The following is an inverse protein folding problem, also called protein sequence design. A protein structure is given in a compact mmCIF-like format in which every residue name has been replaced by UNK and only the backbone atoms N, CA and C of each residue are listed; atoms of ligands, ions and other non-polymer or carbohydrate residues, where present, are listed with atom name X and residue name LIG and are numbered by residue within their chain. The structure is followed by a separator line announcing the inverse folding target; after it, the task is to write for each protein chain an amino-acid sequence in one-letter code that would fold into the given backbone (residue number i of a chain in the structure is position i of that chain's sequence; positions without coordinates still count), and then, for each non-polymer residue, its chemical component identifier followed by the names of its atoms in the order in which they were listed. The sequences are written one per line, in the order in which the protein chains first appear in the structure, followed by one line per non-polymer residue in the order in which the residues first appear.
data_IF_847986869769
#
_entry.id   IF_847986869769
#
_cell.length_a   1.000
_cell.length_b   1.000
_cell.length_c   1.000
_cell.angle_alpha   90.00
_cell.angle_beta   90.00
_cell.angle_gamma   90.00
#
_symmetry.space_group_name_H-M   'P 1'
#
loop_
_entity.id
_entity.type
_entity.pdbx_description
1 polymer ?
#
# COMPACT_ATOMS: atom_id res chain seq x y z
N UNK A 1 -11.30 21.87 -14.16
CA UNK A 1 -11.10 21.50 -12.39
C UNK A 1 -9.94 22.09 -12.12
N UNK A 2 -10.07 22.80 -11.31
CA UNK A 2 -8.92 22.95 -10.31
C UNK A 2 -7.62 22.19 -9.67
N UNK A 3 -6.82 22.68 -9.49
CA UNK A 3 -5.79 21.83 -8.65
C UNK A 3 -6.29 21.15 -7.13
N UNK A 4 -7.14 22.39 -6.85
CA UNK A 4 -7.47 21.67 -5.40
C UNK A 4 -8.56 20.15 -5.58
N UNK A 5 -9.35 20.25 -6.24
CA UNK A 5 -10.02 19.23 -6.68
C UNK A 5 -9.74 18.33 -7.44
N UNK A 6 -8.42 18.50 -8.07
CA UNK A 6 -7.65 17.52 -8.57
C UNK A 6 -7.28 16.36 -7.72
N UNK A 7 -6.62 17.58 -6.45
CA UNK A 7 -5.73 16.81 -5.57
C UNK A 7 -6.76 16.06 -4.58
N UNK A 8 -7.63 16.36 -4.03
CA UNK A 8 -8.58 15.76 -3.50
C UNK A 8 -9.52 14.51 -4.43
N UNK A 9 -9.47 14.55 -5.64
CA UNK A 9 -9.95 13.28 -6.05
C UNK A 9 -8.39 12.46 -5.97
N UNK A 10 -7.32 12.76 -6.59
CA UNK A 10 -6.21 12.08 -6.67
C UNK A 10 -5.90 10.73 -5.22
N UNK A 11 -5.86 11.91 -4.24
CA UNK A 11 -5.96 11.87 -2.94
C UNK A 11 -6.96 10.32 -2.28
N UNK A 12 -8.39 10.66 -2.48
CA UNK A 12 -9.55 9.63 -2.41
C UNK A 12 -9.36 8.61 -3.35
N UNK A 13 -8.82 8.51 -4.38
CA UNK A 13 -8.54 7.48 -5.62
C UNK A 13 -7.23 6.34 -4.63
N UNK A 14 -6.66 7.27 -4.39
CA UNK A 14 -5.14 6.18 -3.57
C UNK A 14 -5.72 5.85 -2.08
N UNK A 15 -6.21 6.59 -1.52
CA UNK A 15 -7.21 6.41 -0.45
C UNK A 15 -8.23 4.84 -0.54
N UNK A 16 -9.03 5.05 -1.65
CA UNK A 16 -9.70 4.03 -2.12
C UNK A 16 -8.85 2.79 -2.14
N UNK A 17 -8.05 2.94 -2.90
CA UNK A 17 -7.28 1.36 -3.62
C UNK A 17 -6.52 0.99 -2.02
N UNK A 18 -6.08 1.49 -0.75
CA UNK A 18 -5.94 0.97 0.23
C UNK A 18 -6.36 0.09 1.39
N UNK A 19 -8.28 1.00 0.89
CA UNK A 19 -8.95 -0.31 1.56
C UNK A 19 -9.50 -0.81 1.24
N UNK A 20 -9.59 -1.37 -0.24
CA UNK A 20 -9.92 -2.47 -1.14
C UNK A 20 -8.86 -3.16 -0.82
N UNK A 21 -7.42 -2.94 -1.02
CA UNK A 21 -6.65 -4.33 -0.84
C UNK A 21 -6.41 -4.47 0.87
N UNK A 22 -6.48 -3.60 2.22
CA UNK A 22 -6.71 -4.02 3.07
C UNK A 22 -8.23 -5.60 3.45
N UNK A 23 -9.58 -5.24 2.76
CA UNK A 23 -10.55 -5.94 2.67
C UNK A 23 -10.10 -7.20 2.11
N UNK A 24 -9.39 -6.83 0.62
CA UNK A 24 -8.50 -8.01 0.25
C UNK A 24 -8.30 -9.17 1.00
N UNK A 25 -7.31 -8.70 2.00
CA UNK A 25 -6.81 -9.06 2.73
C UNK A 25 -6.95 -10.01 4.11
N UNK A 26 -7.89 -9.55 4.43
CA UNK A 26 -8.93 -9.47 5.23
C UNK A 26 -9.70 -10.82 4.67
N UNK A 27 -10.26 -10.68 3.69
CA UNK A 27 -11.40 -11.52 3.16
C UNK A 27 -10.43 -12.85 2.82
N UNK A 28 -9.55 -12.57 2.43
CA UNK A 28 -8.07 -13.92 2.37
C UNK A 28 -7.32 -14.43 3.04
N UNK A 29 -7.53 -14.56 4.63
CA UNK A 29 -6.33 -14.14 5.44
C UNK A 29 -5.43 -15.75 4.91
N UNK A 30 -6.42 -16.53 5.29
CA UNK A 30 -5.26 -17.68 5.43
C UNK A 30 -4.39 -17.91 3.96
N UNK A 31 -4.68 -17.52 3.06
CA UNK A 31 -4.38 -17.34 1.98
C UNK A 31 -2.94 -16.85 1.95
N UNK A 32 -3.28 -15.34 2.39
CA UNK A 32 -2.37 -14.09 2.74
C UNK A 32 -1.16 -14.87 3.53
N UNK A 33 -1.59 -14.99 5.04
CA UNK A 33 -0.68 -15.82 5.67
C UNK A 33 -0.04 -17.24 5.36
N UNK A 34 -0.34 -17.84 4.81
CA UNK A 34 0.44 -19.09 3.44
C UNK A 34 1.65 -18.17 2.78
N UNK A 35 1.05 -17.36 1.96
CA UNK A 35 1.96 -16.26 0.97
C UNK A 35 3.00 -15.87 2.04
N UNK A 36 2.83 -15.63 3.27
CA UNK A 36 3.73 -15.24 4.08
C UNK A 36 5.10 -15.72 4.82
N UNK A 37 4.02 -16.89 4.72
CA UNK A 37 4.77 -17.76 5.77
C UNK A 37 6.06 -18.39 4.50
N UNK A 38 6.21 -18.55 3.12
CA UNK A 38 6.14 -19.24 2.01
C UNK A 38 7.74 -18.16 2.01
N UNK A 39 7.74 -16.91 2.37
CA UNK A 39 8.41 -16.11 1.82
C UNK A 39 9.36 -15.76 3.10
N UNK A 40 9.05 -16.45 4.05
CA UNK A 40 9.86 -16.65 5.51
C UNK A 40 9.48 -15.33 6.26
N UNK A 41 8.87 -14.88 5.95
CA UNK A 41 8.33 -13.25 7.48
C UNK A 41 8.17 -13.83 8.69
N UNK A 42 8.54 -12.90 9.22
CA UNK A 42 8.79 -13.37 10.72
C UNK A 42 7.14 -12.88 11.19
N UNK A 43 6.92 -13.33 12.63
CA UNK A 43 5.43 -13.12 12.54
C UNK A 43 4.25 -12.98 11.42
N UNK A 44 4.07 -13.92 10.80
CA UNK A 44 3.23 -13.39 9.42
C UNK A 44 1.46 -12.65 10.53
N UNK A 45 0.87 -13.42 11.21
CA UNK A 45 -0.36 -12.89 12.00
C UNK A 45 -0.01 -11.66 12.29
N UNK A 46 1.07 -10.87 13.00
CA UNK A 46 1.30 -10.16 13.82
C UNK A 46 1.38 -8.95 12.57
N UNK A 47 2.69 -9.39 11.51
CA UNK A 47 2.62 -8.78 10.07
C UNK A 47 1.10 -8.35 9.38
N UNK A 48 0.11 -9.21 9.32
CA UNK A 48 -0.71 -9.45 8.51
C UNK A 48 -1.67 -8.23 9.27
N UNK A 49 -2.01 -8.19 10.28
CA UNK A 49 -2.67 -7.44 11.65
C UNK A 49 -2.18 -5.90 11.08
N UNK A 50 -0.94 -5.82 11.43
CA UNK A 50 -0.33 -3.92 10.95
C UNK A 50 -0.65 -3.73 9.85
N UNK A 51 -1.06 -4.55 9.07
CA UNK A 51 -0.75 -4.45 7.33
C UNK A 51 -2.16 -4.16 6.50
N UNK A 52 -3.18 -4.31 7.51
CA UNK A 52 -4.94 -4.26 7.54
C UNK A 52 -4.66 -2.87 8.40
N UNK A 53 -4.31 -2.79 9.64
CA UNK A 53 -4.78 -1.50 10.39
C UNK A 53 -3.52 -0.27 9.26
N UNK A 54 -3.41 -0.45 9.08
CA UNK A 54 -1.79 0.71 8.39
C UNK A 54 -2.77 1.21 7.14
N UNK A 55 -3.14 0.07 6.35
CA UNK A 55 -4.19 0.23 5.04
C UNK A 55 -5.72 1.10 5.53
N UNK A 56 -5.82 0.61 6.47
CA UNK A 56 -7.91 1.28 6.79
C UNK A 56 -7.06 2.59 7.22
N UNK A 57 -6.34 2.71 8.31
CA UNK A 57 -6.49 3.84 9.43
C UNK A 57 -5.64 4.61 7.96
N UNK A 58 -4.88 4.39 7.81
CA UNK A 58 -4.01 5.77 6.60
C UNK A 58 -4.91 5.58 5.22
N UNK A 59 -5.92 4.79 5.16
CA UNK A 59 -6.59 5.12 3.89
C UNK A 59 -7.94 6.10 3.88
N UNK A 60 -8.31 5.60 5.65
CA UNK A 60 -9.60 6.77 5.95
C UNK A 60 -8.58 8.32 6.28
N UNK A 61 -7.60 8.42 7.01
CA UNK A 61 -6.58 9.26 6.76
C UNK A 61 -6.53 10.42 5.51
N UNK A 62 -6.24 9.77 4.54
CA UNK A 62 -6.41 10.16 3.46
C UNK A 62 -7.31 10.70 2.73
N UNK A 63 -9.03 9.90 3.02
CA UNK A 63 -9.92 10.48 2.55
C UNK A 63 -10.20 11.56 2.89
N UNK A 64 -10.29 11.88 3.96
CA UNK A 64 -10.22 12.84 5.06
C UNK A 64 -9.63 13.54 4.93
N UNK A 65 -8.29 13.62 4.58
CA UNK A 65 -7.42 15.08 4.32
C UNK A 65 -7.01 15.20 5.98
N UNK A 66 -6.89 14.36 6.87
CA UNK A 66 -6.19 14.72 7.99
C UNK A 66 -5.17 14.43 8.55
N UNK A 67 -4.35 13.98 9.43
CA UNK A 67 -2.58 14.00 9.54
C UNK A 67 -1.88 13.28 8.36
N UNK A 68 -1.70 14.10 6.82
CA UNK A 68 -1.43 13.50 5.80
C UNK A 68 0.12 13.35 6.05
N UNK A 69 0.98 14.17 6.75
CA UNK A 69 2.58 14.01 6.55
C UNK A 69 2.42 12.69 7.61
N UNK A 70 2.11 11.82 8.73
CA UNK A 70 2.46 10.88 9.45
C UNK A 70 1.95 9.88 8.17
N UNK A 71 0.72 9.83 8.14
CA UNK A 71 0.01 9.18 7.26
C UNK A 71 0.53 8.58 5.92
N UNK A 72 0.96 9.27 5.25
CA UNK A 72 1.97 9.45 3.83
C UNK A 72 3.31 8.75 4.27
N UNK A 73 4.25 8.94 5.18
CA UNK A 73 4.97 8.39 5.69
C UNK A 73 4.83 7.06 5.74
N UNK A 74 3.72 6.99 7.07
CA UNK A 74 3.43 5.26 7.41
C UNK A 74 3.33 4.65 6.03
N UNK A 75 2.29 5.12 5.16
CA UNK A 75 2.13 3.72 4.21
C UNK A 75 3.60 4.39 2.85
N UNK A 76 4.00 4.84 2.93
CA UNK A 76 4.58 4.57 1.96
C UNK A 76 6.22 3.66 2.56
N UNK A 77 6.57 3.57 3.81
CA UNK A 77 7.10 2.62 4.44
C UNK A 77 6.40 1.55 4.17
N UNK A 78 5.38 1.35 4.53
CA UNK A 78 4.56 0.10 4.35
C UNK A 78 4.68 -0.55 2.95
N UNK A 79 4.32 0.26 1.83
CA UNK A 79 4.09 -0.01 0.67
C UNK A 79 5.94 -0.46 0.19
N UNK A 80 6.67 0.17 0.72
CA UNK A 80 7.76 -0.12 0.28
C UNK A 80 8.52 -1.59 0.82
N UNK A 81 8.51 -1.70 2.04
CA UNK A 81 8.61 -2.85 2.48
C UNK A 81 7.92 -4.65 2.13
N UNK A 82 6.77 -3.67 1.52
CA UNK A 82 5.48 -5.06 1.40
C UNK A 82 6.18 -5.49 0.15
N UNK A 83 6.81 -4.78 -0.81
CA UNK A 83 7.43 -4.33 -2.19
C UNK A 83 8.39 -5.59 -2.13
N UNK A 84 9.22 -5.20 -1.32
CA UNK A 84 10.32 -5.77 -0.88
C UNK A 84 10.49 -7.16 -0.66
N UNK A 85 9.52 -7.43 0.41
CA UNK A 85 9.76 -8.53 1.24
C UNK A 85 8.72 -10.16 0.19
N UNK A 86 7.86 -9.50 -0.75
CA UNK A 86 7.23 -10.60 -1.82
C UNK A 86 7.82 -10.38 -2.85
N UNK A 87 6.69 -8.89 -3.48
CA UNK A 87 7.11 -9.03 -5.24
C UNK A 87 8.56 -8.46 -5.70
N UNK A 88 9.05 -8.33 -4.63
CA UNK A 88 10.54 -8.18 -5.62
C UNK A 88 11.56 -9.30 -5.09
N UNK A 89 10.97 -10.04 -4.00
CA UNK A 89 12.13 -11.33 -3.96
C UNK A 89 11.35 -12.20 -5.30
N UNK A 90 10.52 -12.23 -5.36
CA UNK A 90 9.93 -13.49 -6.68
C UNK A 90 10.42 -12.80 -7.95
N UNK A 91 10.19 -11.90 -8.22
CA UNK A 91 10.99 -11.53 -9.65
C UNK A 91 12.47 -11.31 -9.60
N UNK A 92 13.01 -11.73 -8.34
CA UNK A 92 14.60 -11.30 -8.09
C UNK A 92 14.34 -13.19 -8.55
N UNK A 93 14.31 -13.97 -7.91
CA UNK A 93 14.19 -15.57 -7.78
C UNK A 93 13.74 -16.03 -8.97
N UNK A 94 13.05 -15.53 -9.83
CA UNK A 94 12.69 -15.87 -11.00
C UNK A 94 11.14 -16.83 -10.40
N UNK A 95 10.77 -16.66 -9.54
CA UNK A 95 9.20 -17.19 -9.01
C UNK A 95 8.33 -16.07 -9.17
N UNK A 96 7.31 -16.77 -9.76
CA UNK A 96 6.48 -15.98 -10.30
C UNK A 96 6.40 -14.85 -10.57
N UNK A 97 7.37 -14.19 -11.30
CA UNK A 97 7.75 -13.36 -12.00
C UNK A 97 6.97 -12.43 -12.62
N UNK A 98 5.81 -13.64 -13.73
CA UNK A 98 4.91 -12.84 -14.12
C UNK A 98 3.63 -12.32 -13.52
N UNK A 99 3.70 -12.62 -12.34
CA UNK A 99 2.41 -12.14 -11.16
C UNK A 99 3.37 -11.07 -10.72
N UNK A 100 4.40 -10.90 -10.05
CA UNK A 100 5.12 -10.08 -9.52
C UNK A 100 5.49 -8.68 -9.84
N UNK A 101 6.11 -8.60 -11.59
CA UNK A 101 6.75 -7.64 -12.23
C UNK A 101 5.48 -6.40 -12.29
N UNK A 102 4.11 -6.63 -12.24
CA UNK A 102 2.70 -5.76 -12.46
C UNK A 102 2.76 -5.29 -11.41
N UNK A 103 2.81 -6.22 -10.10
CA UNK A 103 2.59 -5.76 -8.97
C UNK A 103 3.25 -4.67 -8.59
N UNK A 104 5.14 -4.98 -8.40
CA UNK A 104 5.67 -4.12 -8.21
C UNK A 104 5.60 -2.68 -9.42
N UNK A 105 5.48 -2.26 -10.39
CA UNK A 105 5.00 -1.32 -11.02
C UNK A 105 3.86 -0.65 -10.58
N UNK A 106 2.80 -1.58 -10.23
CA UNK A 106 1.58 -1.00 -9.31
C UNK A 106 1.87 -0.12 -8.22
N UNK A 107 2.79 -0.90 -7.38
CA UNK A 107 3.61 -0.24 -6.08
C UNK A 107 4.27 1.14 -6.23
N UNK A 108 5.11 1.20 -7.27
CA UNK A 108 6.04 1.84 -7.68
C UNK A 108 5.03 3.11 -8.30
N UNK A 109 3.96 3.11 -8.76
CA UNK A 109 2.96 4.35 -9.06
C UNK A 109 1.97 4.63 -7.66
N UNK A 110 1.94 3.98 -7.01
CA UNK A 110 1.03 4.21 -5.22
C UNK A 110 2.38 5.23 -4.68
N UNK A 111 3.46 4.75 -4.76
CA UNK A 111 4.61 5.35 -3.78
C UNK A 111 4.90 7.06 -4.14
N UNK A 112 4.85 6.81 -6.25
CA UNK A 112 4.59 8.34 -6.80
C UNK A 112 3.49 9.18 -6.16
N UNK A 113 2.50 8.28 -6.28
CA UNK A 113 1.29 9.55 -5.81
C UNK A 113 1.40 9.67 -4.56
N UNK A 114 1.84 8.63 -3.45
CA UNK A 114 1.94 9.19 -2.24
C UNK A 114 3.05 10.97 -1.88
N UNK A 115 3.85 10.55 -2.56
CA UNK A 115 4.67 11.75 -2.89
C UNK A 115 4.12 12.84 -3.79
N UNK A 116 3.73 12.49 -4.14
CA UNK A 116 2.66 13.76 -4.86
C UNK A 116 1.84 14.57 -4.07
N UNK A 117 0.81 13.89 -3.12
CA UNK A 117 0.05 14.16 -1.93
C UNK A 117 0.60 15.12 -1.10
N UNK A 118 2.01 14.64 -0.44
CA UNK A 118 3.04 15.68 0.03
C UNK A 118 3.34 17.04 -0.71
N UNK A 119 3.86 16.83 -1.84
CA UNK A 119 4.23 17.66 -2.38
C UNK A 119 3.18 18.78 -2.77
N UNK A 120 1.81 18.45 -2.56
CA UNK A 120 0.83 19.16 -3.09
C UNK A 120 -0.41 19.49 -1.78
N UNK A 121 -0.17 19.11 -0.86
CA UNK A 121 -1.09 19.01 0.46
C UNK A 121 -0.94 20.79 0.14
N UNK A 122 -0.46 21.51 0.14
CA UNK A 122 -0.89 23.12 0.75
C UNK A 122 -1.58 23.82 -0.47
N UNK A 123 -1.95 23.08 -1.65
CA UNK A 123 -2.71 23.50 -2.80
C UNK A 123 -3.98 23.86 -2.85
#
# INVERSE_FOLDING_TARGET
MNTHALFVVGRGLIAISFIVSAIGKASNWKDTIGLMQMHQMPWPTLGLTSAILIEIVGGVCLLIGTFLYPTVIALFAYVALATAFIPLQDALKNQGRESAVPIIGSNIAILGGLVLVLALKRV
#
